data_IF_867829950737
#
_entry.id   IF_867829950737
#
_cell.length_a   1.000
_cell.length_b   1.000
_cell.length_c   1.000
_cell.angle_alpha   90.00
_cell.angle_beta   90.00
_cell.angle_gamma   90.00
#
_symmetry.space_group_name_H-M   'P 1'
#
loop_
_entity.id
_entity.type
_entity.pdbx_description
1 polymer ?
#
# COMPACT_ATOMS: atom_id res chain seq x y z
N UNK A 1 -18.83 -17.69 17.32
CA UNK A 1 -18.35 -16.62 16.73
C UNK A 1 -17.77 -16.79 15.15
N UNK A 2 -18.05 -15.71 14.53
CA UNK A 2 -17.77 -15.69 12.68
C UNK A 2 -16.81 -15.36 12.85
N UNK A 3 -15.60 -15.35 11.74
CA UNK A 3 -14.58 -15.15 11.49
C UNK A 3 -14.22 -15.02 9.59
N UNK A 4 -13.94 -14.30 9.07
CA UNK A 4 -14.06 -13.70 8.09
C UNK A 4 -11.97 -14.43 7.70
N UNK A 5 -12.39 -15.34 6.83
CA UNK A 5 -11.02 -16.36 6.49
C UNK A 5 -10.39 -15.96 4.56
N UNK A 6 -10.92 -15.28 4.08
CA UNK A 6 -10.83 -14.85 3.02
C UNK A 6 -12.00 -13.92 2.20
N UNK A 7 -11.51 -13.23 1.22
CA UNK A 7 -12.33 -12.10 0.57
C UNK A 7 -11.63 -12.55 -1.26
N UNK A 8 -12.16 -12.31 -2.31
CA UNK A 8 -12.10 -12.09 -3.63
C UNK A 8 -13.39 -11.56 -4.54
N UNK A 9 -12.69 -10.85 -5.52
CA UNK A 9 -13.86 -10.11 -5.60
C UNK A 9 -13.13 -9.53 -7.66
N UNK A 10 -14.44 -9.67 -8.65
CA UNK A 10 -14.06 -9.60 -10.08
C UNK A 10 -13.62 -8.00 -10.00
N UNK A 11 -14.19 -7.08 -8.77
CA UNK A 11 -13.62 -5.84 -8.94
C UNK A 11 -13.12 -5.33 -7.86
N UNK A 12 -12.06 -6.56 -7.25
CA UNK A 12 -11.02 -6.04 -6.12
C UNK A 12 -10.26 -5.14 -6.66
N UNK A 13 -10.09 -4.34 -5.82
CA UNK A 13 -9.02 -3.04 -5.67
C UNK A 13 -7.69 -3.46 -5.11
N UNK A 14 -7.49 -4.37 -4.86
CA UNK A 14 -6.25 -4.82 -4.14
C UNK A 14 -5.33 -5.03 -4.99
N UNK A 15 -4.43 -4.74 -5.34
CA UNK A 15 -3.75 -4.87 -6.52
C UNK A 15 -2.07 -5.77 -5.34
N UNK A 16 -2.04 -6.94 -5.95
CA UNK A 16 -0.94 -7.69 -5.30
C UNK A 16 0.48 -7.45 -5.78
N UNK A 17 0.51 -7.34 -7.35
CA UNK A 17 1.56 -6.31 -7.29
C UNK A 17 2.30 -5.37 -6.99
N UNK A 18 1.31 -4.30 -6.56
CA UNK A 18 1.87 -3.10 -5.12
C UNK A 18 1.86 -3.30 -4.17
N UNK A 19 1.58 -4.75 -3.40
CA UNK A 19 1.50 -4.50 -1.79
C UNK A 19 2.72 -5.63 -1.82
N UNK A 20 2.80 -6.77 -2.67
CA UNK A 20 3.82 -7.97 -2.44
C UNK A 20 5.33 -7.26 -2.32
N UNK A 21 6.28 -7.87 -1.47
CA UNK A 21 7.66 -7.60 -1.18
C UNK A 21 8.56 -8.55 -2.09
N UNK A 22 7.89 -9.65 -2.97
CA UNK A 22 8.75 -10.55 -4.41
C UNK A 22 9.04 -10.37 -5.20
N UNK A 23 9.57 -10.85 -5.83
CA UNK A 23 10.48 -10.44 -7.05
C UNK A 23 9.33 -9.96 -8.16
N UNK A 24 8.11 -9.80 -7.97
CA UNK A 24 7.24 -8.91 -9.11
C UNK A 24 6.11 -7.69 -8.43
N UNK A 25 7.40 -7.23 -7.46
CA UNK A 25 7.10 -5.91 -6.59
C UNK A 25 6.94 -4.95 -7.81
N UNK A 26 5.81 -4.02 -8.00
CA UNK A 26 6.17 -2.73 -9.08
C UNK A 26 6.01 -1.70 -7.89
N UNK A 27 5.79 -1.57 -6.79
CA UNK A 27 5.50 0.11 -6.09
C UNK A 27 7.19 0.44 -5.77
N UNK A 28 7.25 1.55 -6.60
CA UNK A 28 8.14 2.58 -6.48
C UNK A 28 8.77 3.32 -5.02
N UNK A 29 9.80 2.64 -4.26
CA UNK A 29 9.79 3.03 -2.90
C UNK A 29 10.52 4.43 -2.50
N UNK A 30 10.92 5.21 -3.73
CA UNK A 30 11.98 5.67 -3.59
C UNK A 30 10.90 7.06 -3.89
N UNK A 31 9.64 7.42 -4.11
CA UNK A 31 8.19 8.19 -4.27
C UNK A 31 8.06 8.95 -2.62
N UNK A 32 8.42 7.58 -1.80
CA UNK A 32 7.38 7.47 -0.76
C UNK A 32 8.27 8.98 0.68
N UNK A 33 9.53 9.15 -0.09
CA UNK A 33 10.39 10.03 0.99
C UNK A 33 9.88 11.19 0.76
N UNK A 34 9.48 11.78 -0.43
CA UNK A 34 9.00 13.06 -0.87
C UNK A 34 7.42 13.21 -0.60
N UNK A 35 6.47 12.28 -0.64
CA UNK A 35 5.45 11.66 -0.22
C UNK A 35 5.48 12.57 1.42
N UNK A 36 6.22 11.72 2.46
CA UNK A 36 6.50 11.52 3.66
C UNK A 36 7.21 13.11 4.15
N UNK A 37 7.59 13.80 3.47
CA UNK A 37 8.37 14.93 3.39
C UNK A 37 6.73 15.92 3.31
N UNK A 38 5.98 15.99 2.51
CA UNK A 38 5.22 17.15 2.26
C UNK A 38 3.99 16.80 3.29
N UNK A 39 3.54 15.47 3.91
CA UNK A 39 2.94 15.16 4.31
C UNK A 39 3.02 15.29 5.83
N UNK A 40 4.18 15.52 6.23
CA UNK A 40 4.45 15.80 7.82
C UNK A 40 4.81 16.98 7.73
N UNK A 41 4.99 18.39 7.19
CA UNK A 41 4.89 19.35 6.86
C UNK A 41 4.02 20.21 7.64
N UNK A 42 3.09 19.59 7.72
CA UNK A 42 1.76 20.96 8.83
C UNK A 42 2.19 20.14 10.58
N UNK A 43 3.31 18.67 10.85
CA UNK A 43 3.07 18.54 12.13
C UNK A 43 4.87 18.88 12.55
N UNK A 44 5.26 19.01 11.03
CA UNK A 44 7.03 19.57 11.94
C UNK A 44 7.06 21.09 12.66
N UNK A 45 7.15 21.44 13.58
CA UNK A 45 7.14 22.82 14.66
C UNK A 45 8.01 23.19 14.50
#
# INVERSE_FOLDING_TARGET
SCQVVGRKSEHSRYNEAKATYGAKDTFDQSLAEGFNHLWAMPFLK
#
